data_IF_823566489881
#
_entry.id   IF_823566489881
#
_cell.length_a   1.000
_cell.length_b   1.000
_cell.length_c   1.000
_cell.angle_alpha   90.00
_cell.angle_beta   90.00
_cell.angle_gamma   90.00
#
_symmetry.space_group_name_H-M   'P 1'
#
loop_
_entity.id
_entity.type
_entity.pdbx_description
1 polymer ?
#
# COMPACT_ATOMS: atom_id res chain seq x y z
N UNK A 1 13.37 13.50 -48.25
CA UNK A 1 12.65 12.27 -47.93
C UNK A 1 13.08 11.77 -47.13
N UNK A 2 12.48 12.31 -46.00
CA UNK A 2 12.80 11.28 -44.27
C UNK A 2 12.09 10.97 -43.85
N UNK A 3 12.18 9.43 -43.89
CA UNK A 3 11.14 8.57 -43.46
C UNK A 3 11.29 8.90 -42.12
N UNK A 4 10.59 8.72 -41.47
CA UNK A 4 9.59 9.13 -40.29
C UNK A 4 9.60 7.55 -39.70
N UNK A 5 9.96 7.09 -38.87
CA UNK A 5 9.70 5.72 -38.15
C UNK A 5 9.45 6.08 -37.11
N UNK A 6 8.09 5.48 -37.24
CA UNK A 6 7.06 5.47 -36.25
C UNK A 6 7.61 4.00 -35.63
N UNK A 7 7.91 4.24 -34.47
CA UNK A 7 8.45 3.51 -32.94
C UNK A 7 7.19 2.65 -32.50
N UNK A 8 7.25 1.36 -33.10
CA UNK A 8 6.47 0.48 -32.77
C UNK A 8 6.43 0.22 -31.11
N UNK A 9 6.06 1.47 -30.29
CA UNK A 9 5.83 0.92 -28.86
C UNK A 9 4.56 0.33 -28.43
N UNK A 10 4.87 -0.75 -27.83
CA UNK A 10 3.71 -1.40 -27.16
C UNK A 10 3.19 -2.49 -27.83
N UNK A 11 3.20 -3.23 -29.38
CA UNK A 11 2.71 -4.17 -29.49
C UNK A 11 3.67 -5.64 -29.09
N UNK A 12 2.66 -6.78 -28.61
CA UNK A 12 3.02 -7.92 -28.82
C UNK A 12 3.99 -8.55 -29.65
N UNK A 13 5.05 -9.29 -29.83
CA UNK A 13 5.13 -9.52 -31.37
C UNK A 13 5.41 -10.93 -31.35
N UNK A 14 4.34 -11.79 -30.79
CA UNK A 14 3.74 -12.97 -31.06
C UNK A 14 1.79 -12.60 -31.25
N UNK A 15 1.27 -12.92 -32.20
CA UNK A 15 -0.03 -12.50 -32.63
C UNK A 15 -0.99 -14.05 -32.15
N UNK A 16 -1.46 -13.91 -31.53
CA UNK A 16 -2.60 -14.93 -30.65
C UNK A 16 -4.12 -14.54 -31.24
N UNK A 17 -5.06 -15.52 -31.56
CA UNK A 17 -6.27 -15.23 -32.44
C UNK A 17 -7.32 -14.99 -31.14
N UNK A 18 -6.68 -14.74 -29.74
CA UNK A 18 -7.96 -14.89 -28.94
C UNK A 18 -7.79 -13.51 -28.54
N UNK A 19 -8.56 -12.88 -27.80
CA UNK A 19 -8.55 -11.83 -27.23
C UNK A 19 -8.49 -11.79 -25.83
N UNK A 20 -7.52 -12.27 -25.26
CA UNK A 20 -6.40 -12.45 -24.26
C UNK A 20 -5.62 -11.12 -23.52
N UNK A 21 -5.43 -10.35 -24.27
CA UNK A 21 -4.47 -9.46 -24.44
C UNK A 21 -4.97 -8.17 -24.29
N UNK A 22 -4.41 -6.92 -23.68
CA UNK A 22 -4.86 -5.98 -23.57
C UNK A 22 -4.21 -4.89 -24.57
N UNK A 23 -4.04 -5.46 -26.32
CA UNK A 23 -2.96 -4.66 -26.94
C UNK A 23 -4.35 -4.47 -28.18
N UNK A 24 -5.68 -5.01 -27.99
CA UNK A 24 -6.50 -4.76 -29.07
C UNK A 24 -7.72 -4.89 -28.32
N UNK A 25 -8.23 -2.99 -28.78
CA UNK A 25 -9.21 -2.65 -27.51
C UNK A 25 -10.28 -1.74 -28.59
N UNK A 26 -11.62 -1.47 -28.19
CA UNK A 26 -12.32 -1.07 -28.66
C UNK A 26 -11.86 0.83 -28.80
N UNK A 27 -11.19 0.64 -28.19
CA UNK A 27 -10.13 2.40 -27.80
C UNK A 27 -9.21 2.31 -28.89
N UNK A 28 -8.58 1.56 -29.18
CA UNK A 28 -8.15 1.28 -30.64
C UNK A 28 -8.95 2.41 -31.83
N UNK A 29 -9.71 2.18 -31.88
CA UNK A 29 -10.58 2.85 -32.94
C UNK A 29 -11.17 3.93 -32.71
N UNK A 30 -11.29 4.24 -31.60
CA UNK A 30 -12.10 5.40 -30.82
C UNK A 30 -11.47 6.07 -30.15
N UNK A 31 -10.35 6.49 -30.02
CA UNK A 31 -9.32 6.84 -28.55
C UNK A 31 -10.21 8.26 -27.86
N UNK A 32 -11.35 8.73 -28.41
CA UNK A 32 -11.83 9.89 -27.57
C UNK A 32 -13.00 9.49 -27.02
N UNK A 33 -13.53 8.11 -27.16
CA UNK A 33 -14.96 7.59 -26.60
C UNK A 33 -14.68 7.75 -25.47
N UNK A 34 -15.70 7.65 -24.30
CA UNK A 34 -15.98 7.88 -23.12
C UNK A 34 -15.64 6.92 -22.31
N UNK A 35 -14.62 7.12 -21.27
CA UNK A 35 -13.97 5.76 -20.50
C UNK A 35 -14.99 5.39 -19.43
N UNK A 36 -16.09 4.39 -19.18
CA UNK A 36 -16.62 4.21 -18.71
C UNK A 36 -15.89 2.96 -18.19
N UNK A 37 -14.99 2.73 -17.81
CA UNK A 37 -14.14 1.41 -17.47
C UNK A 37 -13.65 1.84 -15.79
N UNK A 38 -13.72 3.08 -15.82
CA UNK A 38 -13.81 3.48 -14.13
C UNK A 38 -15.00 3.14 -13.32
N UNK A 39 -15.97 3.06 -13.96
CA UNK A 39 -16.72 2.96 -12.99
C UNK A 39 -17.21 1.30 -12.60
N UNK A 40 -17.08 0.51 -13.39
CA UNK A 40 -16.86 -1.26 -12.97
C UNK A 40 -15.39 -1.43 -12.15
N UNK A 41 -14.65 -0.80 -11.67
CA UNK A 41 -13.50 -1.34 -11.24
C UNK A 41 -14.13 -2.16 -9.75
N UNK A 42 -13.13 -2.96 -9.48
CA UNK A 42 -13.12 -3.27 -7.98
C UNK A 42 -14.98 -4.42 -7.71
N UNK A 43 -14.91 -4.69 -8.97
CA UNK A 43 -16.31 -5.29 -8.56
C UNK A 43 -16.81 -6.85 -7.63
N UNK A 44 -17.36 -7.28 -7.59
CA UNK A 44 -17.14 -8.62 -6.48
C UNK A 44 -16.78 -9.69 -7.22
N UNK A 45 -16.62 -9.82 -8.72
CA UNK A 45 -16.30 -10.58 -9.56
C UNK A 45 -14.82 -10.70 -9.12
N UNK A 46 -14.09 -10.00 -9.14
CA UNK A 46 -12.78 -9.67 -9.35
C UNK A 46 -12.48 -9.88 -7.48
N UNK A 47 -13.15 -9.82 -6.37
CA UNK A 47 -12.84 -9.98 -5.47
C UNK A 47 -12.80 -11.69 -5.15
N UNK A 48 -11.55 -12.13 -4.72
CA UNK A 48 -11.30 -13.38 -4.08
C UNK A 48 -12.18 -13.97 -2.76
N UNK A 49 -11.90 -12.93 -2.44
CA UNK A 49 -12.96 -12.93 -0.69
C UNK A 49 -14.08 -13.15 -0.99
N UNK A 50 -15.08 -13.74 -0.03
CA UNK A 50 -16.26 -13.82 0.39
C UNK A 50 -17.57 -13.01 0.04
N UNK A 51 -18.24 -12.74 -0.26
CA UNK A 51 -19.08 -11.56 -0.24
C UNK A 51 -19.29 -11.15 1.47
N UNK A 52 -19.70 -11.95 2.24
CA UNK A 52 -19.47 -11.84 3.72
C UNK A 52 -18.67 -10.95 4.29
N UNK A 53 -17.32 -10.98 3.84
CA UNK A 53 -15.79 -10.70 4.72
C UNK A 53 -15.42 -9.30 5.01
N UNK A 54 -15.43 -8.80 6.12
CA UNK A 54 -15.44 -7.77 6.73
C UNK A 54 -13.76 -7.34 6.83
N UNK A 55 -13.13 -6.47 6.64
CA UNK A 55 -12.19 -6.47 6.78
C UNK A 55 -11.71 -5.73 8.21
N UNK A 56 -12.31 -4.89 8.76
CA UNK A 56 -12.64 -4.01 9.71
C UNK A 56 -12.91 -5.10 10.91
N UNK A 57 -13.51 -5.89 10.98
CA UNK A 57 -14.22 -6.95 12.03
C UNK A 57 -12.63 -8.09 12.03
N UNK A 58 -12.10 -8.09 11.02
CA UNK A 58 -11.00 -9.36 11.03
C UNK A 58 -9.78 -8.74 11.38
N UNK A 59 -9.60 -7.62 11.27
CA UNK A 59 -8.29 -6.66 11.56
C UNK A 59 -8.55 -6.39 13.59
N UNK A 60 -9.16 -6.44 13.65
CA UNK A 60 -9.48 -6.15 15.26
C UNK A 60 -9.21 -7.44 16.31
N UNK A 61 -9.48 -8.55 15.06
CA UNK A 61 -8.81 -10.25 16.29
C UNK A 61 -7.34 -10.28 15.84
N UNK A 62 -6.41 -9.16 14.89
CA UNK A 62 -5.63 -9.59 15.21
C UNK A 62 -4.77 -9.50 16.19
N UNK A 63 -3.44 -9.97 16.54
CA UNK A 63 -2.74 -9.53 17.68
C UNK A 63 -1.43 -8.34 16.81
N UNK A 64 -1.42 -7.60 17.81
CA UNK A 64 -0.79 -6.50 16.98
C UNK A 64 0.57 -6.39 17.83
N UNK A 65 0.82 -7.25 18.75
CA UNK A 65 1.84 -7.11 19.73
C UNK A 65 2.81 -8.14 18.91
N UNK A 66 2.63 -9.51 18.62
CA UNK A 66 2.68 -10.49 17.83
C UNK A 66 3.37 -9.97 16.39
N UNK A 67 2.30 -9.10 15.85
CA UNK A 67 2.67 -8.51 14.66
C UNK A 67 4.08 -7.54 14.67
N UNK A 68 4.05 -6.60 15.39
CA UNK A 68 5.09 -5.69 15.96
C UNK A 68 6.50 -6.61 16.21
N UNK A 69 6.42 -7.70 16.82
CA UNK A 69 7.64 -8.35 17.06
C UNK A 69 8.28 -9.26 15.95
N UNK A 70 7.40 -9.47 15.34
CA UNK A 70 7.42 -10.41 14.17
C UNK A 70 8.34 -9.26 13.08
N UNK A 71 7.71 -8.03 12.93
CA UNK A 71 8.29 -7.06 12.03
C UNK A 71 9.58 -6.71 12.13
N UNK A 72 9.63 -6.38 13.13
CA UNK A 72 11.27 -5.82 14.26
C UNK A 72 12.09 -7.27 13.84
N UNK A 73 11.76 -8.42 13.90
CA UNK A 73 12.58 -9.30 13.80
C UNK A 73 12.76 -9.84 12.44
N UNK A 74 12.13 -9.62 11.39
CA UNK A 74 12.28 -9.86 10.19
C UNK A 74 13.64 -8.03 9.37
N UNK A 75 13.38 -7.27 10.41
CA UNK A 75 14.25 -6.18 9.90
C UNK A 75 15.76 -7.10 9.97
N UNK A 76 16.25 -7.54 10.97
CA UNK A 76 17.59 -8.77 10.75
C UNK A 76 17.58 -10.04 10.35
N UNK A 77 16.46 -10.66 9.79
CA UNK A 77 16.54 -11.99 9.17
C UNK A 77 16.84 -11.76 8.41
N UNK A 78 18.18 -11.78 7.70
CA UNK A 78 19.00 -11.76 6.80
C UNK A 78 18.49 -12.90 5.81
N UNK A 79 18.02 -13.08 4.30
CA UNK A 79 17.71 -13.96 3.33
C UNK A 79 18.94 -13.32 2.43
N UNK A 80 19.14 -14.96 2.13
CA UNK A 80 20.66 -15.33 1.26
C UNK A 80 20.13 -14.49 -0.34
N UNK A 81 19.01 -14.52 -0.66
CA UNK A 81 18.20 -14.49 -2.09
C UNK A 81 17.99 -12.59 -2.35
N UNK A 82 18.29 -11.98 -1.28
CA UNK A 82 18.33 -10.32 -0.78
C UNK A 82 19.10 -10.21 0.31
N UNK A 83 20.35 -10.11 0.51
CA UNK A 83 20.70 -9.76 1.80
C UNK A 83 20.79 -8.23 2.10
N UNK A 84 20.28 -8.10 3.54
CA UNK A 84 20.21 -7.08 4.30
C UNK A 84 21.71 -6.02 4.48
N UNK A 85 21.40 -5.04 3.91
CA UNK A 85 22.92 -3.79 3.48
C UNK A 85 22.78 -3.64 5.55
N UNK A 86 24.19 -4.13 5.28
CA UNK A 86 24.65 -4.02 7.05
C UNK A 86 24.19 -4.88 8.11
N UNK A 87 23.46 -5.77 7.25
CA UNK A 87 22.42 -6.53 8.16
C UNK A 87 21.23 -6.11 8.75
N UNK A 88 20.91 -5.46 8.01
CA UNK A 88 19.29 -4.70 8.80
C UNK A 88 18.71 -3.96 7.55
N UNK A 89 17.56 -4.54 7.23
CA UNK A 89 16.84 -3.93 6.04
C UNK A 89 16.06 -2.82 6.01
N UNK A 90 15.91 -2.15 8.05
CA UNK A 90 15.74 -0.78 7.83
C UNK A 90 15.04 0.04 6.72
N UNK A 91 16.13 0.61 6.12
CA UNK A 91 16.36 1.53 5.04
C UNK A 91 15.51 1.20 4.14
N UNK A 92 15.39 -0.21 3.43
CA UNK A 92 14.58 -0.70 2.63
C UNK A 92 12.98 -0.89 2.94
N UNK A 93 12.62 -1.04 4.00
CA UNK A 93 11.15 -1.16 4.41
C UNK A 93 10.78 0.53 4.72
N UNK A 94 11.77 1.33 5.33
CA UNK A 94 11.42 3.01 5.03
C UNK A 94 10.86 3.31 3.98
N UNK A 95 11.88 3.14 2.42
CA UNK A 95 11.66 3.70 1.14
C UNK A 95 10.47 3.02 0.65
N UNK A 96 10.26 1.85 0.98
CA UNK A 96 9.12 0.94 0.38
C UNK A 96 7.42 2.07 0.92
N UNK A 97 7.80 1.68 1.84
CA UNK A 97 6.69 2.76 2.92
C UNK A 97 6.48 3.87 2.15
N UNK A 98 7.53 4.77 2.38
CA UNK A 98 7.81 6.03 1.53
C UNK A 98 7.13 6.38 0.11
N UNK A 99 7.33 5.43 -0.80
CA UNK A 99 7.04 4.88 -2.12
C UNK A 99 5.41 4.70 -2.12
N UNK A 100 5.49 3.69 -1.60
CA UNK A 100 3.74 4.09 -1.00
C UNK A 100 3.10 5.16 -0.85
N UNK A 101 3.28 5.78 -0.10
CA UNK A 101 2.24 7.02 0.66
C UNK A 101 2.81 7.94 -0.46
N UNK A 102 4.02 8.73 -0.71
CA UNK A 102 4.41 8.79 -1.79
C UNK A 102 3.90 9.76 -3.00
N UNK A 103 2.87 8.79 -3.92
CA UNK A 103 1.91 8.36 -4.77
C UNK A 103 0.92 9.37 -4.42
N UNK A 104 0.39 10.15 -3.09
CA UNK A 104 -0.73 11.05 -2.52
C UNK A 104 -0.61 12.25 -3.60
N UNK A 105 -1.57 12.99 -3.97
CA UNK A 105 -1.84 14.11 -4.17
C UNK A 105 -3.16 14.63 -3.98
N UNK A 106 -3.42 15.82 -3.15
CA UNK A 106 -4.16 16.81 -2.77
C UNK A 106 -5.11 17.20 -3.57
N UNK A 107 -5.07 17.26 -4.90
CA UNK A 107 -5.96 18.16 -5.93
C UNK A 107 -7.00 16.67 -6.20
N UNK A 108 -6.67 15.89 -6.05
CA UNK A 108 -7.84 14.61 -6.46
C UNK A 108 -7.99 13.52 -5.78
N UNK A 109 -7.00 13.62 -4.26
CA UNK A 109 -6.94 12.70 -3.12
C UNK A 109 -6.75 11.37 -3.98
N UNK A 110 -6.09 11.34 -4.94
CA UNK A 110 -5.72 10.27 -5.30
C UNK A 110 -4.22 9.39 -4.70
N UNK A 111 -4.00 8.31 -4.95
CA UNK A 111 -2.47 7.69 -4.71
C UNK A 111 -2.47 7.19 -3.03
N UNK A 112 -1.15 6.93 -2.74
CA UNK A 112 -0.79 7.13 -1.21
C UNK A 112 -1.02 5.67 -1.20
N UNK A 113 -0.56 4.90 0.21
CA UNK A 113 -0.11 3.69 0.77
C UNK A 113 -1.42 3.17 0.99
N UNK A 114 -2.77 3.18 1.28
CA UNK A 114 -4.06 2.65 1.61
C UNK A 114 -5.00 1.89 1.14
N UNK A 115 -4.45 1.69 -0.38
CA UNK A 115 -4.93 0.50 -1.26
C UNK A 115 -3.76 -0.30 -1.71
N UNK A 116 -2.79 -0.55 -1.23
CA UNK A 116 -1.79 -1.26 -1.32
C UNK A 116 -1.34 -1.33 -2.82
N UNK A 117 -1.96 -0.02 -3.27
CA UNK A 117 -1.40 -0.28 -5.38
C UNK A 117 0.36 -0.38 -5.53
N UNK A 118 1.17 -0.43 -4.56
CA UNK A 118 2.55 -0.53 -5.05
C UNK A 118 3.02 -1.93 -5.42
N UNK A 119 1.93 -2.74 -5.06
CA UNK A 119 2.10 -4.25 -5.49
C UNK A 119 1.71 -4.72 -7.25
N UNK A 120 0.65 -3.72 -7.34
CA UNK A 120 -0.20 -3.85 -8.98
C UNK A 120 0.52 -2.76 -10.06
N UNK A 121 1.01 -2.93 -11.47
CA UNK A 121 0.77 -2.47 -11.89
C UNK A 121 -0.10 -0.87 -12.17
N UNK A 122 0.41 0.28 -12.40
CA UNK A 122 2.15 0.17 -13.34
C UNK A 122 2.88 0.82 -12.18
N UNK A 123 2.65 1.07 -10.62
CA UNK A 123 3.61 1.30 -9.84
C UNK A 123 4.32 0.44 -9.57
N UNK A 124 4.33 -1.22 -9.24
CA UNK A 124 4.94 -2.22 -9.19
C UNK A 124 6.50 -2.29 -10.15
N UNK A 125 6.35 -1.56 -11.58
CA UNK A 125 7.71 -1.47 -12.61
C UNK A 125 7.68 -0.23 -12.73
N UNK A 126 7.54 1.02 -12.44
CA UNK A 126 8.23 2.33 -12.08
C UNK A 126 9.22 2.30 -11.68
N UNK A 127 10.50 3.31 -12.50
CA UNK A 127 11.62 2.97 -12.42
C UNK A 127 12.06 3.22 -11.00
N UNK A 128 11.58 3.95 -10.51
CA UNK A 128 11.46 5.06 -8.84
C UNK A 128 11.11 3.77 -7.99
N UNK A 129 10.25 2.75 -7.96
CA UNK A 129 10.27 1.75 -7.21
C UNK A 129 11.05 0.12 -7.65
N UNK A 130 12.18 0.26 -8.13
CA UNK A 130 13.18 -0.23 -8.59
C UNK A 130 13.59 -1.45 -6.91
N UNK A 131 13.59 -2.79 -7.09
CA UNK A 131 13.86 -3.44 -5.87
C UNK A 131 12.94 -3.33 -4.93
N UNK A 132 12.02 -2.89 -5.22
CA UNK A 132 10.59 -3.17 -4.10
C UNK A 132 9.87 -4.11 -3.80
N UNK A 133 10.01 -4.75 -5.57
CA UNK A 133 9.75 -5.82 -5.61
C UNK A 133 10.33 -7.28 -4.52
N UNK A 134 11.56 -7.10 -3.80
CA UNK A 134 12.02 -7.80 -3.03
C UNK A 134 11.71 -7.35 -1.27
N UNK A 135 11.75 -5.92 -1.38
CA UNK A 135 11.15 -5.82 -0.28
C UNK A 135 9.38 -5.91 0.27
N UNK A 136 9.04 -6.21 -0.71
CA UNK A 136 7.34 -7.02 -0.44
C UNK A 136 7.80 -8.37 -0.85
N UNK A 137 8.64 -9.05 -0.86
CA UNK A 137 8.55 -10.60 -1.02
C UNK A 137 9.23 -11.04 0.67
N UNK A 138 9.96 -9.73 1.08
CA UNK A 138 10.34 -10.47 2.37
C UNK A 138 9.24 -10.36 3.22
N UNK A 139 8.38 -9.33 3.03
CA UNK A 139 7.56 -9.18 4.46
C UNK A 139 6.56 -10.58 4.01
N UNK A 140 6.19 -11.06 2.55
CA UNK A 140 5.30 -12.44 2.34
C UNK A 140 5.36 -13.18 3.63
N UNK A 141 6.52 -13.82 4.19
CA UNK A 141 6.39 -14.67 4.98
C UNK A 141 5.19 -14.31 6.77
N UNK A 142 4.98 -12.80 7.20
CA UNK A 142 4.51 -12.43 7.67
C UNK A 142 3.35 -11.94 7.39
N UNK A 143 2.86 -11.60 6.15
CA UNK A 143 1.40 -11.59 5.23
C UNK A 143 0.65 -13.25 5.48
N UNK A 144 1.59 -14.09 5.00
CA UNK A 144 0.68 -15.69 4.90
C UNK A 144 0.52 -16.18 6.11
N UNK A 145 1.37 -15.46 7.85
CA UNK A 145 1.26 -15.88 8.84
C UNK A 145 0.35 -15.46 9.20
N UNK A 146 -0.07 -13.92 9.02
CA UNK A 146 -1.44 -13.24 9.40
C UNK A 146 -2.58 -13.61 8.59
N UNK A 147 -2.35 -13.85 8.08
CA UNK A 147 -3.86 -14.29 6.78
C UNK A 147 -4.43 -12.58 6.45
N UNK A 148 -5.98 -13.22 6.54
CA UNK A 148 -6.63 -12.03 5.89
C UNK A 148 -7.07 -10.86 7.06
N UNK A 149 -6.73 -11.15 8.22
CA UNK A 149 -6.73 -10.34 9.42
C UNK A 149 -5.63 -9.05 8.95
N UNK A 150 -4.76 -9.49 8.02
CA UNK A 150 -3.89 -8.20 7.53
C UNK A 150 -4.01 -8.02 6.35
N UNK A 151 -4.21 -6.55 5.96
CA UNK A 151 -4.25 -6.55 4.68
C UNK A 151 -2.50 -6.60 4.22
N UNK A 152 -2.18 -6.65 2.56
CA UNK A 152 -0.66 -6.13 2.02
C UNK A 152 -1.18 -4.28 2.68
N UNK A 153 -1.82 -3.45 2.09
CA UNK A 153 -2.26 -2.38 2.53
C UNK A 153 -1.25 -1.76 3.50
N UNK A 154 -1.80 -2.05 4.81
CA UNK A 154 -1.76 -1.88 5.86
C UNK A 154 0.15 -2.41 6.58
N UNK A 155 0.32 -3.56 6.16
CA UNK A 155 1.63 -3.91 5.96
C UNK A 155 2.61 -3.58 5.75
N UNK A 156 2.57 -2.63 4.21
CA UNK A 156 3.06 -2.22 3.56
C UNK A 156 3.22 -0.91 4.53
N UNK A 157 2.41 -0.46 4.91
CA UNK A 157 2.06 1.24 5.04
C UNK A 157 2.91 0.89 6.94
N UNK A 158 2.58 0.16 7.61
CA UNK A 158 2.87 -0.35 8.72
C UNK A 158 5.15 -0.75 8.92
N UNK A 159 5.15 -1.39 7.85
CA UNK A 159 6.50 -1.61 7.87
C UNK A 159 7.68 -0.78 7.91
N UNK A 160 7.53 0.73 7.49
CA UNK A 160 8.50 1.37 7.35
C UNK A 160 8.37 1.93 9.09
N UNK A 161 7.05 2.29 9.53
CA UNK A 161 6.66 2.69 10.82
C UNK A 161 7.63 1.61 11.74
N UNK A 162 7.98 0.32 11.82
CA UNK A 162 8.35 -1.06 12.59
C UNK A 162 9.91 -1.03 12.61
N UNK A 163 10.57 0.07 11.14
CA UNK A 163 12.09 -0.09 10.97
C UNK A 163 12.30 1.29 11.73
N UNK A 164 11.38 2.04 11.37
CA UNK A 164 11.74 3.59 12.54
C UNK A 164 12.74 3.09 13.93
N UNK A 165 11.15 2.22 14.39
CA UNK A 165 11.22 1.89 15.58
C UNK A 165 12.38 0.83 16.31
N UNK A 166 12.48 0.09 15.06
CA UNK A 166 13.82 -0.78 15.22
C UNK A 166 15.18 0.02 15.43
N UNK A 167 15.29 0.71 14.93
CA UNK A 167 16.54 1.63 14.63
C UNK A 167 16.62 2.37 15.27
N UNK A 168 15.84 2.46 16.53
CA UNK A 168 15.72 3.27 18.25
C UNK A 168 15.24 5.41 17.66
N UNK A 169 14.51 5.32 16.96
CA UNK A 169 13.35 5.78 16.92
C UNK A 169 12.09 5.80 17.35
N UNK A 170 11.66 6.59 18.20
CA UNK A 170 10.36 6.32 18.58
C UNK A 170 9.09 7.12 17.75
N UNK A 171 8.59 6.42 17.08
CA UNK A 171 8.09 7.33 15.90
C UNK A 171 6.65 7.67 16.83
N UNK A 172 6.13 9.00 16.51
CA UNK A 172 4.81 9.46 16.90
C UNK A 172 3.62 8.72 16.79
N UNK A 173 3.89 7.98 15.76
CA UNK A 173 2.68 7.12 14.98
C UNK A 173 2.63 5.64 15.68
N UNK A 174 3.78 5.21 16.25
CA UNK A 174 3.33 3.86 17.13
C UNK A 174 2.62 4.24 18.27
N UNK A 175 2.85 5.79 18.86
CA UNK A 175 1.92 5.52 20.11
C UNK A 175 0.32 6.08 19.37
N UNK A 176 0.30 6.26 18.58
CA UNK A 176 -0.90 7.67 17.85
C UNK A 176 -1.89 5.76 17.48
N UNK A 177 -1.05 4.70 16.64
CA UNK A 177 -1.83 3.67 16.12
C UNK A 177 -1.50 2.70 17.24
N UNK A 178 -1.25 2.72 18.79
CA UNK A 178 -1.27 1.69 19.41
C UNK A 178 -2.69 2.52 20.30
N UNK A 179 -2.62 3.82 20.73
CA UNK A 179 -4.12 4.59 20.32
C UNK A 179 -5.46 4.45 20.00
N UNK A 180 -5.13 4.23 18.63
CA UNK A 180 -6.33 4.13 17.70
C UNK A 180 -7.05 2.99 17.69
N UNK A 181 -5.87 1.99 17.14
CA UNK A 181 -6.52 0.08 17.55
C UNK A 181 -6.97 0.03 18.84
N UNK A 182 -5.93 0.63 20.06
CA UNK A 182 -6.74 0.55 21.45
C UNK A 182 -8.24 1.23 21.67
N UNK A 183 -8.28 1.90 21.36
CA UNK A 183 -9.52 2.42 21.14
C UNK A 183 -10.39 1.38 20.10
N UNK A 184 -10.50 1.39 19.29
CA UNK A 184 -11.08 0.49 18.77
C UNK A 184 -11.50 -1.02 19.41
N UNK A 185 -10.12 -1.37 20.09
CA UNK A 185 -11.10 -2.67 20.73
C UNK A 185 -11.88 -2.08 22.08
N UNK A 186 -11.81 -0.58 22.72
CA UNK A 186 -12.66 -0.37 23.63
C UNK A 186 -14.19 0.31 23.11
N UNK A 187 -14.20 0.55 21.81
CA UNK A 187 -15.58 0.51 21.59
C UNK A 187 -16.40 -0.38 20.78
N UNK A 188 -15.96 -1.81 20.45
CA UNK A 188 -16.49 -2.63 20.37
C UNK A 188 -17.84 -3.42 21.22
N UNK A 189 -17.43 -2.92 22.74
CA UNK A 189 -17.78 -3.15 23.61
C UNK A 189 -19.29 -2.61 23.97
N UNK A 190 -19.25 -1.23 23.19
CA UNK A 190 -21.02 -0.95 23.17
C UNK A 190 -20.85 0.50 22.99
N UNK A 191 -21.30 0.69 21.60
CA UNK A 191 -22.04 1.96 20.85
C UNK A 191 -22.20 1.79 19.55
N UNK A 192 -23.56 1.54 19.60
CA UNK A 192 -23.99 1.80 18.38
C UNK A 192 -24.35 3.28 17.55
N UNK A 193 -23.64 4.15 16.55
CA UNK A 193 -24.07 5.61 16.05
C UNK A 193 -23.87 5.80 14.95
N UNK A 194 -24.63 5.19 13.76
CA UNK A 194 -24.87 5.86 13.03
C UNK A 194 -23.77 7.23 12.22
N UNK A 195 -23.05 6.78 11.49
CA UNK A 195 -23.01 7.97 10.58
C UNK A 195 -22.78 7.31 8.59
N UNK A 196 -23.52 7.75 7.70
CA UNK A 196 -23.24 7.02 6.26
C UNK A 196 -22.28 8.00 5.94
N UNK A 197 -20.77 7.26 5.95
CA UNK A 197 -19.54 7.65 4.84
C UNK A 197 -19.44 6.16 4.39
N UNK A 198 -18.79 5.96 3.40
CA UNK A 198 -18.31 4.76 2.55
C UNK A 198 -16.41 4.23 3.45
N UNK A 199 -16.77 2.69 4.00
CA UNK A 199 -15.56 2.33 4.81
C UNK A 199 -14.18 2.44 3.93
N UNK A 200 -13.29 3.10 3.17
CA UNK A 200 -12.18 3.08 3.06
C UNK A 200 -11.35 3.99 3.29
N UNK A 201 -11.66 4.39 4.10
CA UNK A 201 -10.42 5.88 4.88
C UNK A 201 -10.41 5.11 6.34
N UNK A 202 -9.33 4.53 6.18
CA UNK A 202 -8.35 4.40 7.52
C UNK A 202 -7.37 5.46 6.85
N UNK A 203 -7.34 6.55 7.50
CA UNK A 203 -6.79 7.80 7.83
C UNK A 203 -5.24 7.55 8.54
N UNK A 204 -4.18 6.73 7.46
CA UNK A 204 -2.89 7.37 7.64
C UNK A 204 -2.31 8.56 7.31
N UNK A 205 -3.22 9.42 7.77
CA UNK A 205 -2.51 10.88 7.12
C UNK A 205 -1.40 11.22 7.92
N UNK A 206 -0.17 11.03 6.90
CA UNK A 206 1.05 11.10 7.04
C UNK A 206 0.32 13.14 6.15
N UNK A 207 -0.16 13.84 7.22
CA UNK A 207 -0.27 15.15 6.98
C UNK A 207 0.91 15.84 6.92
N UNK A 208 1.95 16.49 6.26
CA UNK A 208 2.73 17.06 6.29
C UNK A 208 2.79 17.93 6.91
N UNK A 209 3.66 18.44 8.09
CA UNK A 209 3.64 19.78 8.81
C UNK A 209 3.30 21.11 8.19
N UNK A 210 2.19 21.18 8.75
CA UNK A 210 1.65 22.68 8.98
C UNK A 210 1.76 22.76 10.60
N UNK A 211 3.32 22.75 11.19
CA UNK A 211 4.14 23.39 12.00
C UNK A 211 3.32 24.54 12.12
N UNK A 212 2.22 25.26 13.04
CA UNK A 212 2.29 26.33 13.46
C UNK A 212 3.29 26.84 14.18
N UNK A 213 3.86 27.89 13.92
CA UNK A 213 4.76 29.17 14.58
C UNK A 213 4.36 29.81 15.82
N UNK A 214 4.17 29.03 16.83
CA UNK A 214 4.18 29.66 17.91
C UNK A 214 4.78 29.10 19.11
N UNK A 215 5.62 28.14 18.57
CA UNK A 215 6.42 27.90 19.71
C UNK A 215 7.68 28.37 20.04
N UNK A 216 8.23 29.21 19.10
CA UNK A 216 9.58 29.86 19.12
C UNK A 216 9.36 31.00 19.41
N UNK A 217 8.96 31.60 20.43
CA UNK A 217 8.57 33.03 21.22
C UNK A 217 8.84 33.24 22.86
N UNK A 218 9.15 31.66 23.41
CA UNK A 218 9.43 31.87 25.10
C UNK A 218 11.21 31.54 24.92
N UNK A 219 11.84 32.05 24.48
CA UNK A 219 13.07 32.67 25.24
C UNK A 219 13.68 33.65 24.52
#
# INVERSE_FOLDING_TARGET
MSQDKAHSSGKCPVMHGSMTTRDRTEKDWWPKSLNLDILHQHDDKTNPMSGAFDYQEEVKTLDFADLKQDLIAVMTDNQEWWPADWGHYGGLMIRMTWHAAGTYRVADGRGGAGTGNLRFAPLNSWPDNTNLDKARRILWPIKKKYGNKLSWADLIAYAGTMAYESMGLKPLVSALAEKIFGIQRKTSTGALRKSGLPPQTTLIAVTPASVTLKTLLRR
#
